data_IF_722195694099
#
_entry.id   IF_722195694099
#
_cell.length_a   1.000
_cell.length_b   1.000
_cell.length_c   1.000
_cell.angle_alpha   90.00
_cell.angle_beta   90.00
_cell.angle_gamma   90.00
#
_symmetry.space_group_name_H-M   'P 1'
#
loop_
_entity.id
_entity.type
_entity.pdbx_description
1 polymer ?
#
# COMPACT_ATOMS: atom_id res chain seq x y z
N UNK A 1 -76.94 60.32 33.49
CA UNK A 1 -77.15 59.99 35.05
C UNK A 1 -77.16 58.58 34.85
N UNK A 2 -76.12 58.52 36.02
CA UNK A 2 -76.80 57.06 37.34
C UNK A 2 -77.27 56.10 36.76
N UNK A 3 -76.42 54.68 37.01
CA UNK A 3 -76.34 53.77 37.93
C UNK A 3 -75.88 52.69 37.53
N UNK A 4 -74.78 51.90 39.12
CA UNK A 4 -75.75 50.74 39.50
C UNK A 4 -74.77 49.89 38.53
N UNK A 5 -73.62 49.22 38.97
CA UNK A 5 -73.22 47.76 39.21
C UNK A 5 -74.25 46.57 39.25
N UNK A 6 -74.32 45.49 38.12
CA UNK A 6 -74.12 44.16 39.11
C UNK A 6 -72.84 43.40 38.53
N UNK A 7 -72.56 42.49 39.15
CA UNK A 7 -71.27 41.11 38.46
C UNK A 7 -71.24 40.90 37.94
N UNK A 8 -70.17 39.79 37.32
CA UNK A 8 -70.08 38.28 37.11
C UNK A 8 -68.82 37.92 37.12
N UNK A 9 -69.15 37.11 38.14
CA UNK A 9 -67.70 36.33 38.39
C UNK A 9 -67.55 35.81 37.28
N UNK A 10 -66.25 35.51 36.99
CA UNK A 10 -65.49 34.86 35.63
C UNK A 10 -64.10 34.54 36.28
N UNK A 11 -64.30 32.79 36.96
CA UNK A 11 -63.17 32.35 37.47
C UNK A 11 -62.11 32.11 36.43
N UNK A 12 -60.52 32.35 36.50
CA UNK A 12 -59.66 32.39 35.21
C UNK A 12 -59.35 30.99 35.72
N UNK A 13 -59.38 29.92 34.66
CA UNK A 13 -58.24 28.29 34.55
C UNK A 13 -56.89 28.72 35.08
N UNK A 14 -56.13 28.65 35.49
CA UNK A 14 -54.46 28.66 35.26
C UNK A 14 -54.24 27.38 34.44
N UNK A 15 -53.97 27.49 33.31
CA UNK A 15 -53.09 26.60 32.79
C UNK A 15 -51.80 26.66 33.16
N UNK A 16 -51.67 25.83 33.51
CA UNK A 16 -50.02 25.20 34.21
C UNK A 16 -49.61 24.42 33.29
N UNK A 17 -48.79 25.44 32.13
CA UNK A 17 -47.65 24.72 31.18
C UNK A 17 -46.06 24.60 31.77
N UNK A 18 -46.30 23.04 31.90
CA UNK A 18 -44.98 22.33 32.28
C UNK A 18 -44.42 22.12 31.07
N UNK A 19 -43.18 22.92 31.03
CA UNK A 19 -42.19 23.23 30.20
C UNK A 19 -41.07 22.03 30.47
N UNK A 20 -41.27 20.58 30.18
CA UNK A 20 -40.37 19.44 30.26
C UNK A 20 -38.70 20.09 29.68
N UNK A 21 -37.81 20.67 29.82
CA UNK A 21 -36.60 20.52 29.63
C UNK A 21 -36.14 18.72 29.93
N UNK A 22 -36.25 18.37 28.13
CA UNK A 22 -35.44 17.18 28.14
C UNK A 22 -34.17 17.57 28.02
N UNK A 23 -33.27 17.68 29.04
CA UNK A 23 -31.69 17.69 29.17
C UNK A 23 -31.37 16.25 27.99
N UNK A 24 -30.54 16.90 26.58
CA UNK A 24 -30.38 15.53 25.84
C UNK A 24 -29.17 15.35 26.74
N UNK A 25 -28.58 14.56 27.36
CA UNK A 25 -27.38 13.73 27.59
C UNK A 25 -26.52 13.43 26.41
N UNK A 26 -25.64 14.47 26.02
CA UNK A 26 -24.76 13.94 25.38
C UNK A 26 -23.62 12.90 25.90
N UNK A 27 -24.01 11.44 26.03
CA UNK A 27 -23.08 10.75 26.49
C UNK A 27 -22.13 10.98 25.53
N UNK A 28 -20.62 11.87 26.13
CA UNK A 28 -19.47 11.11 25.28
C UNK A 28 -19.18 9.73 25.15
N UNK A 29 -19.46 8.76 24.19
CA UNK A 29 -19.28 7.58 24.23
C UNK A 29 -17.33 7.12 24.10
N UNK A 30 -16.72 7.40 25.29
CA UNK A 30 -15.79 6.55 25.40
C UNK A 30 -15.34 5.47 25.18
N UNK A 31 -16.24 4.98 24.07
CA UNK A 31 -15.63 3.79 23.52
C UNK A 31 -14.26 3.33 23.21
N UNK A 32 -13.32 3.32 23.83
CA UNK A 32 -12.08 3.20 23.24
C UNK A 32 -12.37 1.96 21.97
N UNK A 33 -11.38 2.69 20.86
CA UNK A 33 -12.16 1.78 19.40
C UNK A 33 -11.74 0.40 19.79
N UNK A 34 -12.51 -0.19 19.80
CA UNK A 34 -12.59 -2.21 20.12
C UNK A 34 -11.71 -2.11 18.98
N UNK A 35 -10.56 -3.01 19.41
CA UNK A 35 -9.18 -3.07 18.60
C UNK A 35 -9.50 -4.56 18.15
N UNK A 36 -10.27 -4.84 16.82
CA UNK A 36 -10.69 -5.34 16.27
C UNK A 36 -9.87 -7.06 16.50
N UNK A 37 -10.70 -8.17 16.21
CA UNK A 37 -9.89 -9.42 16.60
C UNK A 37 -8.27 -9.47 15.66
N UNK A 38 -7.27 -9.03 16.47
CA UNK A 38 -6.28 -9.23 15.75
C UNK A 38 -5.75 -10.80 15.26
N UNK A 39 -5.67 -10.37 13.89
CA UNK A 39 -5.63 -11.93 13.22
C UNK A 39 -6.84 -12.30 12.43
N UNK A 40 -7.67 -11.87 12.09
CA UNK A 40 -8.87 -11.61 10.87
C UNK A 40 -8.26 -12.11 9.65
N UNK A 41 -7.77 -13.37 9.44
CA UNK A 41 -6.60 -13.80 7.99
C UNK A 41 -8.04 -13.88 7.08
N UNK A 42 -8.98 -14.17 7.40
CA UNK A 42 -10.45 -14.42 6.53
C UNK A 42 -11.38 -13.29 5.94
N UNK A 43 -10.46 -12.24 6.31
CA UNK A 43 -11.46 -10.87 5.95
C UNK A 43 -11.30 -10.75 4.10
N UNK A 44 -9.85 -11.02 3.63
CA UNK A 44 -9.67 -11.04 2.87
C UNK A 44 -8.81 -12.55 2.11
N UNK A 45 -9.31 -12.92 0.78
CA UNK A 45 -8.19 -13.51 -0.12
C UNK A 45 -6.72 -12.48 -0.41
N UNK A 46 -5.78 -13.03 -0.37
CA UNK A 46 -4.87 -12.03 -0.66
C UNK A 46 -3.44 -12.90 -0.93
N UNK A 47 -2.55 -12.21 -1.61
CA UNK A 47 -1.33 -12.48 -2.12
C UNK A 47 -0.48 -11.96 -1.50
N UNK A 48 0.72 -12.07 -0.41
CA UNK A 48 1.69 -11.38 0.60
C UNK A 48 3.16 -11.80 0.00
N UNK A 49 3.82 -10.98 0.27
CA UNK A 49 4.94 -11.17 0.71
C UNK A 49 5.97 -10.09 1.17
N UNK A 50 6.85 -10.21 2.05
CA UNK A 50 7.67 -9.20 2.59
C UNK A 50 9.25 -8.68 2.55
N UNK A 51 9.60 -7.37 2.76
CA UNK A 51 11.19 -7.44 3.41
C UNK A 51 11.91 -8.53 4.17
N UNK A 52 12.70 -9.59 3.83
CA UNK A 52 13.32 -10.55 5.36
C UNK A 52 14.44 -10.84 4.83
N UNK A 53 15.26 -11.89 5.28
CA UNK A 53 16.34 -12.37 4.92
C UNK A 53 15.95 -13.68 4.07
N UNK A 54 14.97 -13.38 3.82
CA UNK A 54 14.35 -15.22 2.72
C UNK A 54 13.44 -14.51 1.89
N UNK A 55 12.92 -15.35 0.95
CA UNK A 55 12.10 -14.79 -0.19
C UNK A 55 10.70 -15.48 0.40
N UNK A 56 10.34 -15.44 1.53
CA UNK A 56 8.93 -16.32 1.50
C UNK A 56 7.64 -15.28 0.71
N UNK A 57 6.90 -16.32 0.23
CA UNK A 57 5.55 -15.48 -0.44
C UNK A 57 4.47 -16.70 0.24
N UNK A 58 3.09 -15.94 0.00
CA UNK A 58 1.82 -16.53 0.25
C UNK A 58 0.76 -16.25 -0.02
N UNK A 59 -0.38 -17.04 -0.61
CA UNK A 59 -1.37 -17.03 -1.26
C UNK A 59 -2.39 -17.46 0.07
N UNK A 60 -3.53 -16.84 0.45
CA UNK A 60 -4.07 -16.90 1.96
C UNK A 60 -5.55 -17.03 1.53
N UNK A 61 -6.35 -17.86 1.83
CA UNK A 61 -7.51 -18.02 1.33
C UNK A 61 -8.49 -18.39 2.60
N UNK A 62 -9.58 -17.93 2.23
CA UNK A 62 -10.68 -17.96 3.81
C UNK A 62 -9.71 -18.28 4.85
N UNK A 63 -8.72 -16.96 5.34
CA UNK A 63 -8.24 -17.67 6.76
C UNK A 63 -6.71 -18.43 6.21
N UNK A 64 -6.64 -18.96 5.55
CA UNK A 64 -6.11 -20.67 5.53
C UNK A 64 -4.93 -20.39 4.34
N UNK A 65 -3.10 -20.29 4.46
CA UNK A 65 -2.42 -21.05 2.97
C UNK A 65 -2.93 -21.64 2.42
N UNK A 66 -3.25 -21.06 1.28
CA UNK A 66 -3.36 -22.00 0.26
C UNK A 66 -2.77 -22.42 -0.89
N UNK A 67 -1.14 -21.25 -0.45
CA UNK A 67 0.09 -21.72 -1.35
C UNK A 67 0.82 -20.47 -0.67
N UNK A 68 2.21 -21.49 -0.59
CA UNK A 68 3.00 -20.68 -0.21
C UNK A 68 4.72 -21.19 -1.16
N UNK A 69 5.56 -20.21 -1.50
CA UNK A 69 6.87 -20.51 -1.84
C UNK A 69 7.86 -20.29 -0.43
N UNK A 70 8.28 -21.20 -0.62
CA UNK A 70 10.02 -20.83 0.54
C UNK A 70 10.80 -20.79 -0.42
N UNK A 71 11.70 -19.70 -0.64
CA UNK A 71 12.38 -19.52 -1.13
C UNK A 71 14.09 -20.21 -0.74
N UNK A 72 14.92 -20.26 -1.93
CA UNK A 72 16.49 -21.01 -1.76
C UNK A 72 16.81 -20.33 0.48
N UNK A 73 17.18 -21.83 0.79
CA UNK A 73 17.98 -21.15 2.06
C UNK A 73 18.87 -21.40 2.44
N UNK A 74 19.51 -22.45 1.42
CA UNK A 74 21.04 -22.90 1.07
C UNK A 74 21.93 -22.01 0.27
N UNK A 75 21.45 -21.15 -0.45
CA UNK A 75 22.26 -20.34 -1.20
C UNK A 75 22.53 -18.91 -0.89
N UNK A 76 22.29 -19.21 0.68
CA UNK A 76 22.89 -17.85 1.31
C UNK A 76 21.61 -16.48 1.42
N UNK A 77 22.14 -15.44 1.19
CA UNK A 77 21.04 -14.17 0.97
C UNK A 77 20.97 -13.83 -0.31
N UNK A 78 19.63 -14.52 -0.77
CA UNK A 78 19.57 -13.67 -2.27
C UNK A 78 18.49 -12.20 -2.63
N UNK A 79 18.77 -11.49 -1.47
CA UNK A 79 18.04 -10.49 -1.71
C UNK A 79 16.35 -10.43 -0.79
N UNK A 80 16.09 -9.39 -0.82
CA UNK A 80 14.53 -8.97 0.14
C UNK A 80 13.77 -8.83 -1.34
N UNK A 81 12.35 -9.02 -0.71
CA UNK A 81 11.16 -9.13 -1.90
C UNK A 81 10.41 -7.62 -1.91
N UNK A 82 10.36 -6.60 -2.46
CA UNK A 82 10.05 -5.31 -2.18
C UNK A 82 9.07 -5.14 -3.27
N UNK A 83 8.57 -5.92 -3.96
CA UNK A 83 7.53 -5.78 -4.89
C UNK A 83 7.18 -7.11 -5.90
N UNK A 84 6.05 -7.88 -5.73
CA UNK A 84 5.59 -8.73 -6.14
C UNK A 84 4.08 -8.62 -6.70
N UNK A 85 3.86 -9.44 -7.85
CA UNK A 85 2.54 -9.22 -8.37
C UNK A 85 2.22 -10.48 -8.50
N UNK A 86 1.09 -11.31 -8.06
CA UNK A 86 0.22 -12.40 -8.70
C UNK A 86 -0.87 -12.10 -9.94
N UNK A 87 -0.37 -12.48 -11.38
CA UNK A 87 -0.82 -12.18 -12.38
C UNK A 87 -2.62 -13.17 -12.88
N UNK A 88 -3.21 -12.70 -13.16
CA UNK A 88 -4.51 -13.96 -13.67
C UNK A 88 -4.02 -14.89 -14.15
N UNK A 89 -3.09 -15.31 -14.82
CA UNK A 89 -2.90 -16.65 -14.80
C UNK A 89 -2.48 -17.57 -13.81
N UNK A 90 -1.76 -16.76 -12.26
CA UNK A 90 -1.63 -17.45 -11.93
C UNK A 90 0.09 -17.56 -10.96
N UNK A 91 0.94 -17.13 -12.66
CA UNK A 91 2.15 -16.97 -12.45
C UNK A 91 2.36 -15.58 -11.53
N UNK A 92 3.65 -15.91 -10.78
CA UNK A 92 4.34 -14.66 -9.92
C UNK A 92 5.34 -13.72 -10.14
N UNK A 93 5.61 -12.52 -10.85
CA UNK A 93 6.61 -11.92 -10.98
C UNK A 93 7.16 -11.17 -9.79
N UNK A 94 8.04 -11.11 -9.17
CA UNK A 94 8.59 -10.58 -7.71
C UNK A 94 10.17 -10.03 -8.11
N UNK A 95 10.19 -8.82 -7.74
CA UNK A 95 11.67 -7.97 -7.86
C UNK A 95 11.95 -8.42 -5.98
N UNK A 96 13.41 -9.07 -6.30
CA UNK A 96 14.09 -8.82 -4.90
C UNK A 96 15.34 -8.26 -5.13
N UNK A 97 16.01 -7.75 -4.28
CA UNK A 97 17.08 -7.08 -3.88
C UNK A 97 18.14 -7.19 -5.03
N UNK A 98 18.48 -8.21 -5.54
CA UNK A 98 19.47 -9.20 -6.60
C UNK A 98 18.72 -9.35 -7.46
N UNK A 99 17.50 -9.14 -7.90
CA UNK A 99 16.99 -9.63 -9.12
C UNK A 99 15.65 -9.65 -9.77
N UNK A 100 15.32 -9.51 -10.55
CA UNK A 100 13.56 -10.50 -10.53
C UNK A 100 13.53 -11.57 -10.77
N UNK A 101 12.60 -12.40 -10.34
CA UNK A 101 11.89 -13.64 -10.90
C UNK A 101 10.56 -13.93 -11.48
N UNK A 102 10.06 -14.56 -12.03
CA UNK A 102 8.98 -15.21 -12.98
C UNK A 102 9.22 -16.42 -12.47
N UNK A 103 7.65 -16.93 -11.73
CA UNK A 103 7.77 -18.51 -11.37
C UNK A 103 5.95 -18.65 -11.90
N UNK A 104 5.80 -19.98 -12.25
CA UNK A 104 4.37 -20.40 -12.27
C UNK A 104 3.86 -21.19 -10.75
N UNK A 105 2.71 -21.20 -10.69
CA UNK A 105 2.24 -22.06 -9.67
C UNK A 105 2.93 -22.72 -8.78
N UNK A 106 3.48 -24.06 -9.92
CA UNK A 106 4.45 -24.80 -9.43
C UNK A 106 6.07 -24.74 -9.53
N UNK A 107 5.76 -22.95 -9.52
CA UNK A 107 7.34 -23.15 -8.75
C UNK A 107 8.32 -23.00 -9.82
N UNK A 108 7.93 -23.26 -10.85
CA UNK A 108 9.14 -23.38 -12.00
C UNK A 108 9.07 -21.82 -12.77
N UNK A 109 10.57 -21.37 -12.54
CA UNK A 109 11.07 -20.39 -13.23
C UNK A 109 11.19 -20.33 -14.44
N UNK A 110 10.50 -19.29 -14.81
CA UNK A 110 9.80 -18.86 -16.53
C UNK A 110 10.49 -17.47 -17.40
N UNK A 111 11.21 -17.05 -16.21
CA UNK A 111 12.45 -15.84 -16.29
C UNK A 111 12.92 -15.32 -15.30
N UNK A 112 14.49 -14.79 -15.47
CA UNK A 112 14.75 -14.16 -14.30
C UNK A 112 15.49 -13.23 -14.94
N UNK A 113 16.23 -12.33 -14.20
CA UNK A 113 17.11 -11.02 -14.69
C UNK A 113 18.15 -10.90 -13.53
N UNK A 114 19.24 -10.74 -13.79
CA UNK A 114 19.80 -10.95 -12.42
C UNK A 114 20.58 -9.44 -12.42
N UNK A 115 20.54 -9.15 -11.48
CA UNK A 115 20.85 -7.19 -10.94
C UNK A 115 22.43 -7.43 -11.08
N UNK A 116 23.44 -6.83 -11.68
CA UNK A 116 24.74 -6.79 -11.51
C UNK A 116 25.12 -5.93 -10.17
N UNK A 117 26.12 -6.50 -10.30
CA UNK A 117 27.11 -6.10 -8.70
C UNK A 117 27.53 -4.73 -8.21
N UNK A 118 26.97 -4.04 -7.30
CA UNK A 118 27.09 -2.41 -6.47
C UNK A 118 25.60 -2.40 -7.30
N UNK A 119 24.50 -3.02 -8.03
CA UNK A 119 22.99 -2.34 -8.51
C UNK A 119 21.90 -3.28 -7.27
N UNK A 120 21.03 -2.67 -7.04
CA UNK A 120 19.74 -3.03 -6.59
C UNK A 120 18.23 -2.78 -7.66
N UNK A 121 17.59 -4.17 -7.42
CA UNK A 121 16.23 -3.89 -8.38
C UNK A 121 15.21 -4.16 -7.14
N UNK A 122 14.08 -3.23 -6.87
CA UNK A 122 13.10 -3.35 -5.56
C UNK A 122 11.71 -3.31 -6.29
N UNK A 123 12.00 -3.02 -7.55
CA UNK A 123 10.42 -2.88 -8.21
C UNK A 123 10.15 -3.50 -10.06
N UNK A 124 9.48 -4.26 -9.63
CA UNK A 124 9.04 -4.43 -11.21
C UNK A 124 7.35 -4.99 -11.48
N UNK A 125 6.77 -5.03 -12.82
CA UNK A 125 5.46 -4.85 -13.07
C UNK A 125 5.62 -5.98 -14.85
N UNK A 126 4.44 -6.40 -14.55
CA UNK A 126 4.57 -7.25 -15.95
C UNK A 126 3.09 -5.81 -17.09
N UNK A 127 3.80 -5.96 -18.11
CA UNK A 127 3.55 -5.80 -19.35
C UNK A 127 2.57 -6.57 -20.10
N UNK A 128 1.67 -7.01 -19.91
CA UNK A 128 0.91 -7.95 -20.71
C UNK A 128 1.57 -9.21 -20.00
N UNK A 129 1.62 -10.72 -20.73
CA UNK A 129 2.23 -11.84 -20.54
C UNK A 129 3.78 -11.99 -21.31
N UNK A 130 3.89 -10.31 -21.77
CA UNK A 130 5.08 -10.41 -22.90
C UNK A 130 6.65 -9.81 -22.77
N UNK A 131 5.94 -8.80 -21.43
CA UNK A 131 7.04 -7.54 -21.08
C UNK A 131 7.30 -7.38 -19.63
N UNK A 132 8.34 -6.95 -19.38
CA UNK A 132 8.38 -6.50 -17.66
C UNK A 132 9.10 -5.55 -17.66
N UNK A 133 8.23 -4.35 -16.82
CA UNK A 133 9.35 -3.19 -16.58
C UNK A 133 9.55 -3.39 -15.62
N UNK A 134 10.60 -2.37 -15.11
CA UNK A 134 11.83 -2.50 -14.08
C UNK A 134 12.30 -1.33 -13.66
N UNK A 135 12.78 -0.77 -12.30
CA UNK A 135 13.73 0.22 -12.42
C UNK A 135 14.90 -0.60 -11.85
N UNK A 136 16.27 -0.13 -11.82
CA UNK A 136 17.58 -0.77 -11.58
C UNK A 136 18.24 0.71 -10.96
N UNK A 137 18.39 0.40 -9.50
CA UNK A 137 19.02 1.24 -8.60
C UNK A 137 20.36 1.12 -8.95
N UNK A 138 20.93 2.22 -8.75
CA UNK A 138 22.77 2.40 -9.10
C UNK A 138 23.59 3.51 -10.19
N UNK A 139 24.41 3.07 -10.34
CA UNK A 139 24.89 4.73 -11.13
C UNK A 139 25.61 4.01 -12.46
N UNK A 140 24.81 4.59 -13.19
CA UNK A 140 24.18 5.19 -13.58
C UNK A 140 22.02 4.34 -12.90
N UNK A 141 21.38 4.60 -12.58
CA UNK A 141 19.53 4.17 -12.40
C UNK A 141 19.19 4.54 -13.90
N UNK A 142 18.07 3.13 -13.59
CA UNK A 142 17.47 2.89 -15.62
C UNK A 142 16.17 2.25 -14.98
N UNK A 143 15.22 2.93 -15.96
CA UNK A 143 14.10 1.96 -16.25
C UNK A 143 14.83 1.18 -17.08
N UNK A 144 14.16 -0.47 -17.04
CA UNK A 144 14.23 -1.08 -18.35
C UNK A 144 12.94 -1.68 -18.78
N UNK A 145 12.49 -2.13 -20.16
CA UNK A 145 11.53 -2.75 -20.53
C UNK A 145 12.29 -3.90 -21.36
N UNK A 146 12.11 -5.75 -20.62
CA UNK A 146 12.28 -6.54 -21.43
C UNK A 146 11.23 -7.48 -21.98
N UNK A 147 11.41 -8.17 -23.04
CA UNK A 147 10.94 -8.91 -23.58
C UNK A 147 10.98 -10.06 -22.57
N UNK A 148 10.31 -10.87 -21.98
CA UNK A 148 10.28 -12.73 -21.32
C UNK A 148 10.62 -13.05 -22.11
N UNK A 149 10.14 -13.33 -23.41
CA UNK A 149 10.54 -15.08 -23.88
C UNK A 149 12.05 -14.84 -24.79
N UNK A 150 12.33 -13.72 -24.76
CA UNK A 150 13.81 -13.62 -25.55
C UNK A 150 15.35 -12.95 -24.52
N UNK A 151 14.60 -12.61 -23.69
CA UNK A 151 15.55 -12.09 -22.60
C UNK A 151 15.96 -10.41 -22.80
N UNK A 152 15.67 -10.23 -24.28
CA UNK A 152 15.94 -9.08 -25.31
C UNK A 152 15.47 -7.48 -24.01
N UNK A 153 16.15 -6.16 -24.07
CA UNK A 153 16.07 -5.41 -23.63
C UNK A 153 15.70 -4.68 -24.16
N UNK A 154 14.31 -4.48 -24.58
CA UNK A 154 13.33 -3.52 -25.93
C UNK A 154 13.65 -2.04 -25.23
N UNK A 155 13.45 -1.40 -24.28
CA UNK A 155 13.50 0.04 -23.78
C UNK A 155 14.60 -0.21 -23.04
N UNK A 156 15.34 1.33 -22.49
CA UNK A 156 15.56 1.30 -21.57
C UNK A 156 16.11 3.09 -21.37
N UNK A 157 16.17 3.91 -20.29
CA UNK A 157 16.39 5.18 -19.98
C UNK A 157 16.99 5.39 -19.00
N UNK A 158 17.76 6.36 -18.67
CA UNK A 158 18.21 7.13 -17.44
C UNK A 158 17.34 7.72 -16.56
N UNK A 159 17.55 7.28 -15.11
CA UNK A 159 16.21 8.22 -14.05
C UNK A 159 17.56 8.81 -13.09
N UNK A 160 17.01 10.25 -12.74
CA UNK A 160 17.88 10.46 -11.69
C UNK A 160 18.11 10.37 -10.20
N UNK A 161 19.08 10.18 -9.99
CA UNK A 161 19.38 9.76 -8.19
C UNK A 161 20.13 11.02 -7.54
N UNK A 162 19.90 11.15 -6.11
CA UNK A 162 20.87 12.37 -5.35
C UNK A 162 21.89 11.70 -4.95
N UNK A 163 21.86 10.40 -4.41
CA UNK A 163 23.63 9.83 -4.32
C UNK A 163 23.60 8.60 -5.26
N UNK A 164 24.63 8.37 -6.18
CA UNK A 164 24.69 7.53 -7.01
C UNK A 164 25.63 6.33 -6.40
N UNK A 165 26.19 6.90 -5.60
CA UNK A 165 26.84 5.79 -4.48
C UNK A 165 26.33 5.08 -3.28
N UNK A 166 24.79 5.30 -3.62
CA UNK A 166 24.03 4.25 -2.41
C UNK A 166 22.64 3.69 -3.21
N UNK A 167 22.80 2.91 -3.93
CA UNK A 167 21.95 2.37 -5.10
C UNK A 167 20.44 1.66 -3.92
N UNK A 168 21.29 1.25 -2.66
CA UNK A 168 19.98 0.94 -1.79
C UNK A 168 18.91 2.14 -1.35
N UNK A 169 19.31 3.65 -1.26
CA UNK A 169 18.92 4.58 -1.20
C UNK A 169 17.58 5.13 -2.21
N UNK A 170 17.73 4.68 -3.07
CA UNK A 170 16.96 5.35 -4.54
C UNK A 170 15.89 5.18 -4.86
N UNK A 171 15.30 3.23 -5.10
CA UNK A 171 13.75 3.66 -5.56
C UNK A 171 13.47 2.61 -4.59
N UNK A 172 11.82 2.27 -4.60
CA UNK A 172 11.27 1.11 -3.95
C UNK A 172 10.13 0.24 -4.72
N UNK A 173 10.16 1.52 -5.12
CA UNK A 173 7.71 1.09 -6.09
C UNK A 173 8.53 2.09 -7.03
N UNK A 174 7.27 1.66 -7.78
CA UNK A 174 7.38 2.37 -9.44
C UNK A 174 6.04 1.33 -10.25
N UNK A 175 4.93 2.34 -10.56
CA UNK A 175 3.48 1.68 -11.17
C UNK A 175 3.18 2.66 -12.54
N UNK A 176 2.83 1.95 -13.54
CA UNK A 176 2.31 2.31 -14.73
C UNK A 176 0.75 2.20 -14.58
N UNK A 177 0.91 3.30 -15.25
CA UNK A 177 -0.42 4.40 -15.09
C UNK A 177 -1.47 4.10 -16.42
N UNK A 178 -2.63 4.35 -16.28
CA UNK A 178 -3.74 3.78 -17.28
C UNK A 178 -3.42 4.63 -17.81
N UNK A 179 -2.19 5.75 -18.45
CA UNK A 179 -2.26 6.28 -19.93
C UNK A 179 -0.53 6.13 -20.32
N UNK A 180 -0.36 4.81 -19.93
CA UNK A 180 0.67 4.11 -20.20
C UNK A 180 2.53 4.78 -20.51
N UNK A 181 2.39 5.46 -18.89
CA UNK A 181 3.40 5.98 -18.23
C UNK A 181 3.68 5.74 -17.21
N UNK A 182 5.21 5.86 -16.39
CA UNK A 182 5.60 5.24 -15.37
C UNK A 182 5.89 6.17 -14.28
N UNK A 183 5.10 5.94 -13.45
CA UNK A 183 5.74 6.82 -11.94
C UNK A 183 6.56 6.25 -11.15
N UNK A 184 7.40 7.06 -10.07
CA UNK A 184 8.47 6.09 -9.91
C UNK A 184 8.59 6.80 -8.58
N UNK A 185 8.54 6.14 -7.27
CA UNK A 185 8.99 7.30 -5.94
C UNK A 185 10.39 6.97 -5.79
N UNK A 186 11.13 8.66 -6.07
CA UNK A 186 12.28 8.48 -5.71
C UNK A 186 12.48 8.85 -4.12
N UNK A 187 13.13 8.29 -4.01
CA UNK A 187 12.94 8.57 -2.18
C UNK A 187 14.29 8.93 -1.95
N UNK A 188 15.51 8.96 -2.59
CA UNK A 188 16.68 9.89 -2.13
C UNK A 188 16.41 11.42 -2.47
N UNK A 189 15.66 11.65 -3.69
CA UNK A 189 15.06 12.90 -4.28
C UNK A 189 14.05 13.68 -3.15
N UNK A 190 13.40 12.42 -2.54
CA UNK A 190 11.82 13.19 -2.04
C UNK A 190 10.68 13.49 -3.27
N UNK A 191 10.81 12.97 -4.14
CA UNK A 191 9.88 12.93 -5.18
C UNK A 191 9.08 12.06 -5.97
N UNK A 192 8.28 12.09 -6.61
CA UNK A 192 7.42 11.51 -7.02
C UNK A 192 7.74 12.36 -9.00
N UNK A 193 8.17 11.08 -9.58
CA UNK A 193 8.09 11.73 -10.71
C UNK A 193 7.58 10.68 -11.88
N UNK A 194 6.94 11.38 -12.79
CA UNK A 194 6.05 10.38 -14.10
C UNK A 194 6.80 10.75 -14.87
N UNK A 195 7.25 9.44 -15.82
CA UNK A 195 7.92 9.20 -17.21
C UNK A 195 7.11 8.84 -18.51
N UNK A 196 7.34 9.34 -19.53
CA UNK A 196 6.78 8.42 -20.76
C UNK A 196 7.88 7.40 -21.38
N UNK A 197 7.20 6.97 -22.08
CA UNK A 197 8.51 5.83 -23.18
C UNK A 197 9.74 6.07 -23.51
N UNK A 198 9.81 7.38 -23.65
CA UNK A 198 11.16 8.08 -24.04
C UNK A 198 12.04 8.40 -22.84
N UNK A 199 11.39 8.64 -21.54
CA UNK A 199 12.24 9.03 -20.20
C UNK A 199 12.15 10.30 -20.17
N UNK A 200 10.93 11.11 -20.96
CA UNK A 200 10.68 12.56 -20.63
C UNK A 200 9.74 12.78 -19.26
N UNK A 201 10.71 13.43 -18.53
CA UNK A 201 10.07 13.65 -16.99
C UNK A 201 8.45 14.39 -17.73
N UNK A 202 7.29 13.72 -17.32
CA UNK A 202 5.73 14.66 -17.81
C UNK A 202 5.17 15.22 -16.52
N UNK A 203 5.70 14.77 -15.34
CA UNK A 203 5.21 15.53 -14.59
C UNK A 203 5.96 15.39 -13.27
N UNK A 204 6.50 16.26 -11.77
CA UNK A 204 6.76 15.96 -10.94
C UNK A 204 5.94 16.26 -9.29
N UNK A 205 5.60 15.72 -8.66
CA UNK A 205 5.87 16.73 -7.06
C UNK A 205 6.96 15.88 -6.22
N UNK A 206 7.08 17.80 -5.17
CA UNK A 206 8.07 17.10 -3.93
C UNK A 206 6.61 16.24 -2.69
N UNK A 207 8.01 14.92 -2.58
CA UNK A 207 7.04 14.29 -1.69
C UNK A 207 8.45 13.51 -0.50
N UNK A 208 8.86 14.44 -0.02
CA UNK A 208 10.54 14.43 1.04
C UNK A 208 9.67 12.99 2.03
N UNK A 209 10.57 11.82 1.60
CA UNK A 209 10.35 10.87 2.70
C UNK A 209 9.31 9.89 1.85
N UNK A 210 9.40 9.74 0.93
CA UNK A 210 8.27 8.99 -0.21
C UNK A 210 9.17 7.15 -0.09
N UNK A 211 7.98 6.55 0.11
CA UNK A 211 8.49 5.07 -0.35
C UNK A 211 7.87 4.58 -1.54
N UNK A 212 6.21 4.92 -1.87
CA UNK A 212 5.56 4.08 -2.91
C UNK A 212 4.47 5.43 -3.00
N UNK A 213 4.18 4.84 -4.52
CA UNK A 213 3.14 6.25 -4.85
C UNK A 213 2.36 5.24 -5.98
N UNK A 214 1.16 5.17 -5.52
CA UNK A 214 0.35 4.38 -6.99
C UNK A 214 -0.51 5.46 -7.65
N UNK A 215 -1.15 5.65 -8.75
CA UNK A 215 -1.47 5.96 -9.64
C UNK A 215 -3.30 5.63 -9.37
N UNK A 216 -3.99 6.41 -8.76
CA UNK A 216 -5.79 6.41 -8.85
C UNK A 216 -6.28 6.03 -9.94
N UNK A 217 -7.70 5.35 -10.06
CA UNK A 217 -8.44 5.43 -11.17
C UNK A 217 -9.30 6.94 -11.47
N UNK A 218 -9.19 7.36 -10.28
CA UNK A 218 -9.65 9.19 -9.91
C UNK A 218 -8.84 9.96 -10.59
N UNK A 219 -7.55 9.64 -10.98
CA UNK A 219 -6.17 10.45 -11.36
C UNK A 219 -5.24 11.19 -10.27
N UNK A 220 -6.31 10.92 -9.25
CA UNK A 220 -5.05 11.33 -7.82
C UNK A 220 -4.22 10.20 -7.72
N UNK A 221 -3.38 10.51 -7.01
CA UNK A 221 -1.76 9.55 -6.27
C UNK A 221 -2.05 9.45 -5.17
N UNK A 222 -2.23 8.34 -4.50
CA UNK A 222 -1.71 7.63 -3.32
C UNK A 222 -0.33 7.81 -2.82
N UNK A 223 0.56 7.93 -1.61
CA UNK A 223 1.47 8.35 -1.51
C UNK A 223 1.39 7.80 0.37
N UNK A 224 2.82 6.93 0.04
CA UNK A 224 2.83 5.90 1.17
C UNK A 224 4.57 7.00 1.92
N UNK A 225 4.82 7.31 2.43
CA UNK A 225 5.69 7.61 3.69
C UNK A 225 6.62 7.00 4.61
N UNK A 226 7.96 6.63 4.36
CA UNK A 226 8.49 6.49 5.50
C UNK A 226 8.80 6.71 6.91
N UNK A 227 8.54 8.02 7.10
CA UNK A 227 8.06 8.79 7.69
C UNK A 227 6.48 8.93 8.88
N UNK A 228 5.92 7.57 8.58
CA UNK A 228 4.77 7.44 9.28
C UNK A 228 3.88 8.35 8.38
N UNK A 229 3.31 8.99 7.08
CA UNK A 229 2.20 9.28 6.58
C UNK A 229 1.71 8.80 5.55
N UNK A 230 0.21 8.76 5.33
CA UNK A 230 -0.17 7.93 3.69
C UNK A 230 -1.11 9.06 3.56
N UNK A 231 -1.15 9.68 2.24
CA UNK A 231 -1.58 10.81 1.71
C UNK A 231 -2.17 10.32 0.15
N UNK A 232 -3.57 11.03 0.19
CA UNK A 232 -3.85 11.50 -1.62
C UNK A 232 -3.54 12.51 -1.85
N UNK A 233 -2.83 12.68 -2.89
CA UNK A 233 -2.98 14.52 -3.35
C UNK A 233 -3.33 14.05 -4.89
N UNK A 234 -4.10 15.08 -5.24
CA UNK A 234 -3.84 15.12 -6.86
C UNK A 234 -3.24 16.00 -7.46
N UNK A 235 -3.28 15.85 -9.08
CA UNK A 235 -2.15 16.65 -9.64
C UNK A 235 -1.78 17.46 -9.45
N UNK A 236 -1.99 18.60 -8.75
CA UNK A 236 -1.66 19.83 -8.59
C UNK A 236 -0.71 19.82 -6.98
N UNK A 237 -0.66 18.40 -6.74
CA UNK A 237 0.48 18.51 -5.37
C UNK A 237 -1.18 18.47 -3.98
N UNK A 238 -2.15 19.20 -4.35
CA UNK A 238 -3.09 19.55 -3.23
C UNK A 238 -3.60 18.13 -2.74
N UNK A 239 -3.08 17.76 -0.84
CA UNK A 239 -3.76 16.99 -0.11
C UNK A 239 -5.41 17.01 -0.15
N UNK A 240 -5.89 15.73 -0.44
CA UNK A 240 -7.21 15.43 -0.65
C UNK A 240 -7.66 14.25 1.00
N UNK A 241 -6.69 13.38 1.03
CA UNK A 241 -6.76 12.56 2.29
C UNK A 241 -5.78 12.29 3.03
N UNK A 242 -5.63 12.68 3.77
CA UNK A 242 -4.20 12.39 4.82
C UNK A 242 -4.72 11.46 6.20
N UNK A 243 -3.61 10.69 6.25
CA UNK A 243 -3.50 9.76 7.32
C UNK A 243 -2.45 9.93 7.98
N UNK A 244 -2.02 9.86 9.68
CA UNK A 244 -0.92 9.84 10.15
C UNK A 244 -0.82 9.03 11.17
N UNK A 245 0.14 7.91 11.28
CA UNK A 245 0.31 7.05 12.19
C UNK A 245 0.27 7.36 13.12
N UNK A 246 0.74 8.56 13.82
CA UNK A 246 1.09 9.09 14.94
C UNK A 246 -0.52 9.68 15.39
N UNK A 247 -1.82 9.46 14.82
CA UNK A 247 -2.95 9.76 15.34
C UNK A 247 -3.79 8.17 15.51
N UNK A 248 -2.90 7.35 15.73
CA UNK A 248 -3.51 6.07 15.67
C UNK A 248 -2.22 5.63 16.62
N UNK A 249 -2.04 5.33 17.70
CA UNK A 249 -1.06 5.24 18.85
C UNK A 249 -0.84 3.49 19.09
N UNK A 250 -2.30 3.33 19.03
CA UNK A 250 -2.47 2.30 19.60
C UNK A 250 -2.34 0.61 18.51
N UNK A 251 -2.16 0.86 17.33
CA UNK A 251 -1.20 0.03 16.36
C UNK A 251 0.15 -0.06 16.52
N UNK A 252 0.74 0.73 16.90
CA UNK A 252 2.52 1.11 16.78
C UNK A 252 2.80 0.78 15.56
N UNK A 253 2.24 0.80 14.65
CA UNK A 253 2.89 0.66 13.48
C UNK A 253 4.03 1.48 13.04
N UNK A 254 4.87 1.55 12.42
CA UNK A 254 6.84 2.86 12.41
C UNK A 254 7.07 2.31 11.48
N UNK A 255 6.96 1.88 10.24
CA UNK A 255 7.52 1.45 9.08
C UNK A 255 6.64 1.23 7.70
N UNK A 256 5.84 2.22 7.51
CA UNK A 256 4.81 2.04 5.94
C UNK A 256 5.64 2.16 4.90
N UNK A 257 5.16 0.91 4.10
CA UNK A 257 6.20 1.00 2.90
C UNK A 257 5.30 1.33 1.94
N UNK A 258 4.09 0.42 1.77
CA UNK A 258 3.16 0.23 0.72
C UNK A 258 1.77 0.86 1.05
N UNK A 259 1.14 1.45 0.45
CA UNK A 259 -0.86 1.71 0.40
C UNK A 259 -1.18 1.71 -0.49
N UNK A 260 -2.29 0.80 -0.40
CA UNK A 260 -3.10 -0.01 -1.81
C UNK A 260 -4.49 0.69 -1.43
N UNK A 261 -4.91 1.43 -2.59
CA UNK A 261 -6.89 1.57 -3.01
C UNK A 261 -7.28 0.33 -3.36
N UNK A 262 -8.42 0.20 -2.47
CA UNK A 262 -9.39 -0.98 -3.09
C UNK A 262 -10.34 -0.53 -3.87
N UNK A 263 -11.16 -1.40 -4.28
CA UNK A 263 -12.06 -0.13 -5.04
C UNK A 263 -13.76 -0.24 -4.38
N UNK A 264 -13.93 -0.79 -3.32
CA UNK A 264 -14.57 0.24 -2.09
C UNK A 264 -14.62 1.99 -1.48
N UNK A 265 -12.94 1.59 -2.01
CA UNK A 265 -12.69 2.96 -1.33
C UNK A 265 -11.55 3.24 -0.24
N UNK A 266 -11.77 1.50 0.36
CA UNK A 266 -10.52 1.70 1.46
C UNK A 266 -9.54 1.45 1.31
N UNK A 267 -8.17 1.92 2.45
CA UNK A 267 -6.87 1.69 1.69
C UNK A 267 -6.18 0.44 2.45
N UNK A 268 -5.52 -0.10 2.21
CA UNK A 268 -4.61 -1.17 2.95
C UNK A 268 -3.66 -0.23 2.90
N UNK A 269 -2.84 -0.43 4.26
CA UNK A 269 -1.21 -0.12 4.53
C UNK A 269 -0.47 -1.04 5.14
N UNK A 270 0.76 -1.53 4.43
CA UNK A 270 1.37 -2.61 5.26
C UNK A 270 1.94 -1.51 6.00
N UNK A 271 2.68 -2.61 7.32
CA UNK A 271 4.08 -1.97 7.95
C UNK A 271 5.46 -3.08 8.32
N UNK A 272 6.40 -2.47 7.66
CA UNK A 272 7.47 -3.34 8.30
C UNK A 272 8.11 -3.48 8.82
N UNK A 273 8.69 -4.87 9.40
CA UNK A 273 9.46 -5.10 10.86
C UNK A 273 10.37 -5.44 10.18
N UNK A 274 12.10 -4.99 10.70
CA UNK A 274 13.09 -5.44 10.29
C UNK A 274 13.34 -6.65 10.78
N UNK A 275 13.76 -8.11 10.57
CA UNK A 275 14.19 -8.78 10.79
C UNK A 275 15.99 -8.87 11.35
N UNK A 276 16.19 -7.37 10.47
CA UNK A 276 18.03 -7.37 10.82
C UNK A 276 18.60 -6.86 12.02
N UNK A 277 17.57 -6.53 12.57
CA UNK A 277 18.08 -5.47 13.87
C UNK A 277 17.14 -5.27 15.10
N UNK A 278 15.66 -5.71 14.90
CA UNK A 278 14.50 -5.53 15.29
C UNK A 278 14.27 -7.07 16.40
N UNK A 279 13.81 -6.93 17.18
CA UNK A 279 14.16 -8.24 17.75
C UNK A 279 12.28 -8.50 18.22
N UNK A 280 11.63 -9.18 17.52
CA UNK A 280 10.45 -10.08 17.31
C UNK A 280 9.85 -10.02 18.68
N UNK A 281 9.02 -9.14 19.00
CA UNK A 281 8.15 -9.43 21.00
C UNK A 281 7.05 -9.97 20.11
N UNK A 282 6.84 -11.27 20.52
CA UNK A 282 5.28 -12.59 20.14
C UNK A 282 4.38 -12.00 21.46
N UNK A 283 4.76 -11.37 22.47
CA UNK A 283 3.73 -10.74 23.49
C UNK A 283 3.25 -9.37 22.89
N UNK A 284 3.53 -8.59 21.72
CA UNK A 284 3.14 -7.47 21.44
C UNK A 284 3.85 -7.40 19.89
N UNK A 285 3.25 -8.39 19.08
CA UNK A 285 3.53 -8.27 17.80
C UNK A 285 3.83 -7.44 16.89
N UNK A 286 4.40 -6.70 16.01
CA UNK A 286 3.96 -5.96 15.11
C UNK A 286 3.20 -6.33 14.47
N UNK A 287 2.10 -5.26 14.19
CA UNK A 287 1.28 -5.45 12.83
C UNK A 287 1.77 -5.50 11.27
N UNK A 288 1.57 -5.70 10.78
CA UNK A 288 1.60 -5.58 9.06
C UNK A 288 1.09 -5.34 8.48
N UNK A 289 -0.44 -5.13 8.47
CA UNK A 289 -1.53 -4.31 7.61
C UNK A 289 -2.10 -4.11 8.49
N UNK A 290 -2.76 -2.81 7.84
CA UNK A 290 -3.96 -2.04 8.39
C UNK A 290 -5.09 -1.99 6.99
N UNK A 291 -6.14 -2.34 7.33
CA UNK A 291 -7.50 -1.47 6.34
C UNK A 291 -7.98 -0.36 7.10
N UNK A 292 -8.22 0.56 5.88
CA UNK A 292 -8.77 1.90 6.70
C UNK A 292 -9.76 2.76 5.87
N UNK A 293 -10.93 3.08 6.48
CA UNK A 293 -11.70 3.43 5.34
C UNK A 293 -11.42 4.67 4.85
N UNK A 294 -12.21 5.82 3.90
CA UNK A 294 -12.24 6.83 3.67
C UNK A 294 -12.79 8.07 4.39
N UNK A 295 -13.09 7.53 6.03
CA UNK A 295 -13.63 8.46 7.07
C UNK A 295 -11.91 8.48 7.94
N UNK A 296 -11.23 7.28 8.10
CA UNK A 296 -9.90 7.15 8.34
C UNK A 296 -10.68 6.18 9.80
N UNK A 297 -11.36 5.26 9.47
CA UNK A 297 -11.74 4.31 10.22
C UNK A 297 -10.64 3.00 10.38
N UNK A 298 -10.02 2.46 11.17
CA UNK A 298 -9.13 1.06 10.78
C UNK A 298 -10.39 0.67 11.36
N UNK A 299 -10.31 -0.92 10.66
CA UNK A 299 -11.26 -1.88 10.34
C UNK A 299 -11.01 -3.03 10.05
N UNK A 300 -9.52 -3.33 9.51
CA UNK A 300 -9.16 -4.95 9.57
C UNK A 300 -7.18 -4.39 10.33
N UNK A 301 -6.90 -5.65 10.77
CA UNK A 301 -5.67 -5.40 11.22
C UNK A 301 -5.20 -6.87 10.73
N UNK A 302 -3.80 -6.78 10.31
CA UNK A 302 -2.91 -8.38 10.13
C UNK A 302 -1.98 -8.27 11.16
N UNK A 303 -2.30 -9.62 11.67
CA UNK A 303 -0.97 -9.50 12.88
C UNK A 303 -0.73 -10.80 12.84
N UNK A 304 0.20 -11.34 11.88
CA UNK A 304 0.28 -13.17 11.64
C UNK A 304 1.76 -13.45 11.89
N UNK A 305 1.46 -13.46 13.25
CA UNK A 305 3.85 -13.96 13.55
C UNK A 305 3.49 -15.35 14.13
N UNK A 306 2.62 -16.37 14.21
CA UNK A 306 2.83 -17.49 14.90
C UNK A 306 1.81 -18.79 14.00
N UNK A 307 0.61 -18.52 13.67
CA UNK A 307 -0.30 -20.18 13.33
C UNK A 307 -1.09 -19.03 12.18
N UNK A 308 -0.62 -18.89 11.11
CA UNK A 308 0.54 -19.12 10.58
C UNK A 308 1.33 -17.79 10.55
N UNK A 309 2.44 -18.41 10.32
CA UNK A 309 3.47 -17.28 10.60
C UNK A 309 3.93 -16.48 9.33
N UNK A 310 3.48 -15.17 8.70
CA UNK A 310 3.48 -14.74 7.21
C UNK A 310 4.57 -14.04 7.57
N UNK A 311 5.41 -13.75 8.50
CA UNK A 311 6.46 -12.74 8.44
C UNK A 311 6.58 -11.25 7.89
N UNK A 312 7.47 -10.97 8.11
CA UNK A 312 7.31 -9.32 8.00
C UNK A 312 6.56 -8.84 6.14
N UNK A 313 6.43 -7.84 6.45
CA UNK A 313 4.81 -7.25 5.24
C UNK A 313 5.39 -6.17 4.52
N UNK A 314 5.80 -6.38 3.18
CA UNK A 314 5.52 -5.09 2.29
C UNK A 314 5.11 -5.08 1.03
N UNK A 315 4.65 -6.09 0.37
CA UNK A 315 3.11 -6.14 -0.53
C UNK A 315 2.04 -7.07 0.13
N UNK A 316 1.00 -6.44 -0.55
CA UNK A 316 -0.70 -7.49 -0.37
C UNK A 316 -1.58 -6.68 -1.52
N UNK A 317 -1.49 -7.85 -1.87
CA UNK A 317 -2.55 -7.96 -3.36
C UNK A 317 -3.51 -8.30 -2.46
N UNK A 318 -5.00 -8.13 -2.74
CA UNK A 318 -6.48 -8.57 -2.02
C UNK A 318 -6.71 -9.27 -3.88
N UNK A 319 -7.13 -10.43 -3.53
CA UNK A 319 -7.82 -11.24 -4.61
C UNK A 319 -9.28 -11.46 -5.20
N UNK A 320 -9.63 -10.42 -4.07
CA UNK A 320 -11.01 -10.77 -3.71
C UNK A 320 -11.81 -9.41 -5.30
N UNK A 321 -10.72 -8.74 -5.80
CA UNK A 321 -10.94 -7.78 -6.75
C UNK A 321 -10.54 -7.96 -7.72
N UNK A 322 -11.65 -7.76 -8.76
CA UNK A 322 -11.71 -8.26 -10.21
C UNK A 322 -10.43 -7.39 -10.41
N UNK A 323 -9.55 -7.52 -10.63
CA UNK A 323 -8.08 -7.12 -11.21
C UNK A 323 -7.27 -7.75 -12.32
N UNK A 324 -6.61 -7.40 -13.19
CA UNK A 324 -5.85 -8.08 -14.04
C UNK A 324 -4.63 -7.55 -14.24
N UNK A 325 -3.60 -7.66 -12.87
CA UNK A 325 -2.42 -6.87 -12.44
C UNK A 325 -1.83 -6.41 -13.95
N UNK A 326 -1.48 -7.51 -14.67
CA UNK A 326 -0.70 -7.33 -15.90
C UNK A 326 -1.41 -6.94 -17.28
N UNK A 327 -2.50 -6.36 -17.13
CA UNK A 327 -3.39 -5.59 -18.17
C UNK A 327 -2.95 -4.19 -17.91
N UNK A 328 -1.87 -4.03 -18.36
CA UNK A 328 -0.76 -2.55 -18.37
C UNK A 328 -0.33 -2.36 -19.68
N UNK A 329 0.14 -1.15 -19.71
CA UNK A 329 1.31 -0.92 -21.12
C UNK A 329 1.67 0.50 -20.71
N UNK A 330 3.35 0.42 -21.27
CA UNK A 330 3.91 1.34 -21.42
C UNK A 330 4.29 1.72 -22.99
N UNK A 331 3.88 2.86 -22.76
CA UNK A 331 4.20 3.35 -24.36
C UNK A 331 3.57 2.36 -25.76
N UNK A 332 4.11 1.93 -26.64
CA UNK A 332 3.64 0.86 -27.46
C UNK A 332 3.86 -0.64 -27.25
N UNK A 333 4.46 -0.87 -25.64
CA UNK A 333 4.28 -2.63 -24.83
C UNK A 333 3.22 -2.82 -24.39
N UNK A 334 2.51 -4.02 -24.82
CA UNK A 334 1.22 -4.31 -23.91
C UNK A 334 1.55 -5.61 -23.70
#
# INVERSE_FOLDING_TARGET
MNQNRKEFQITFLSLLIFTIFSTISFAQKTDKPEIFSKNNLSRHDFFYAGEAKVQDMYIVKSGKIAWEYKGPRDQGYIGEISDAVLMSNGNILFAHQRGITLITPEKKVLWHYDTPEGYETHTAQPIGENYVVFVQNGNPAQVFVVNIKNGETVKSFEVPVKNPNNSHGHFRHARLTKDGTYMIAHMDLGKVIEYDIDGNQLWSIDAPKIWSAEPLKNGNILLCGNDRWIREVNRQGKVIWDFKLDDYPQYNMKKPQIATRLTNGNTIINDWFSDWGDTLDLKNPPIQAIEVTPDREVIWVLQSWENPNLGPSTTIQVLNENSIPENRHFGPFK
#
